data_IF_653112951279
#
_entry.id   IF_653112951279
#
_cell.length_a   1.000
_cell.length_b   1.000
_cell.length_c   1.000
_cell.angle_alpha   90.00
_cell.angle_beta   90.00
_cell.angle_gamma   90.00
#
_symmetry.space_group_name_H-M   'P 1'
#
loop_
_entity.id
_entity.type
_entity.pdbx_description
1 polymer ?
#
# COMPACT_ATOMS: atom_id res chain seq x y z
N UNK A 1 -9.53 -0.96 7.34
CA UNK A 1 -9.75 0.62 7.54
C UNK A 1 -11.13 0.09 8.19
N UNK A 2 -12.30 -0.86 8.56
CA UNK A 2 -13.30 -0.82 9.55
C UNK A 2 -12.88 -1.39 10.95
N UNK A 3 -11.87 -2.07 10.99
CA UNK A 3 -11.47 -2.57 12.32
C UNK A 3 -10.18 -1.30 13.00
N UNK A 4 -9.64 -0.76 11.77
CA UNK A 4 -9.35 0.45 12.46
C UNK A 4 -9.67 1.40 13.47
N UNK A 5 -10.82 1.85 12.75
CA UNK A 5 -11.70 2.86 12.83
C UNK A 5 -12.46 2.50 14.16
N UNK A 6 -13.06 1.05 14.42
CA UNK A 6 -13.41 0.51 15.64
C UNK A 6 -12.82 0.87 16.53
N UNK A 7 -11.75 0.67 16.56
CA UNK A 7 -10.54 0.67 17.36
C UNK A 7 -10.20 -0.66 18.54
N UNK A 8 -10.46 -1.93 17.16
CA UNK A 8 -10.05 -2.90 17.44
C UNK A 8 -8.44 -3.53 16.13
N UNK A 9 -8.01 -2.63 15.56
CA UNK A 9 -6.72 -2.22 15.13
C UNK A 9 -5.86 -1.62 15.69
N UNK A 10 -4.49 -1.62 16.04
CA UNK A 10 -3.59 -0.40 16.55
C UNK A 10 -3.02 -0.23 14.53
N UNK A 11 -3.97 0.53 14.01
CA UNK A 11 -3.21 1.29 12.42
C UNK A 11 -4.23 2.40 13.13
N UNK A 12 -3.83 3.38 12.61
CA UNK A 12 -4.41 4.79 11.88
C UNK A 12 -5.27 4.76 10.41
N UNK A 13 -6.34 5.11 10.21
CA UNK A 13 -7.44 5.19 9.43
C UNK A 13 -6.96 5.51 8.33
N UNK A 14 -5.59 6.82 8.66
CA UNK A 14 -5.11 7.83 7.64
C UNK A 14 -4.47 7.06 6.58
N UNK A 15 -3.39 6.19 7.17
CA UNK A 15 -2.17 5.07 6.89
C UNK A 15 -2.97 4.10 6.16
N UNK A 16 -4.56 3.58 6.20
CA UNK A 16 -4.96 3.00 5.33
C UNK A 16 -5.74 3.38 4.19
N UNK A 17 -5.68 4.47 4.36
CA UNK A 17 -6.36 5.57 3.18
C UNK A 17 -5.23 5.94 2.22
N UNK A 18 -4.08 5.90 2.77
CA UNK A 18 -2.86 6.30 1.93
C UNK A 18 -2.12 5.46 1.02
N UNK A 19 -2.70 4.22 1.84
CA UNK A 19 -1.98 2.54 1.17
C UNK A 19 -3.19 2.70 0.22
N UNK A 20 -4.20 2.84 0.00
CA UNK A 20 -4.80 2.95 -1.01
C UNK A 20 -4.46 3.69 -1.72
N UNK A 21 -4.13 5.31 -2.18
CA UNK A 21 -3.23 5.77 -3.37
C UNK A 21 -2.45 4.93 -3.54
N UNK A 22 -1.20 4.93 -2.85
CA UNK A 22 0.41 4.53 -2.64
C UNK A 22 0.22 3.20 -3.70
N UNK A 23 -0.65 2.42 -2.92
CA UNK A 23 -0.58 1.00 -3.77
C UNK A 23 -0.87 0.86 -5.02
N UNK A 24 -1.35 1.76 -5.89
CA UNK A 24 -1.71 1.38 -7.18
C UNK A 24 -1.29 1.34 -8.53
N UNK A 25 -1.47 0.62 -9.76
CA UNK A 25 -0.44 0.29 -10.12
C UNK A 25 0.49 1.30 -10.70
N UNK A 26 -0.50 2.56 -11.25
CA UNK A 26 0.56 4.10 -11.66
C UNK A 26 1.72 4.43 -10.42
N UNK A 27 1.01 4.39 -9.20
CA UNK A 27 1.98 4.86 -8.40
C UNK A 27 3.29 3.68 -7.80
N UNK A 28 3.16 2.72 -7.75
CA UNK A 28 3.96 1.63 -8.19
C UNK A 28 4.97 1.76 -9.01
N UNK A 29 4.69 1.83 -10.31
CA UNK A 29 5.82 2.08 -11.58
C UNK A 29 6.33 3.47 -11.07
N UNK A 30 5.90 4.23 -11.02
CA UNK A 30 5.79 5.69 -10.91
C UNK A 30 7.23 6.10 -9.33
N UNK A 31 7.55 5.25 -8.62
CA UNK A 31 8.02 4.92 -7.50
C UNK A 31 8.99 4.07 -7.61
N UNK A 32 8.79 3.02 -8.49
CA UNK A 32 9.99 2.23 -9.42
C UNK A 32 10.82 2.81 -10.71
N UNK A 33 10.68 4.16 -10.89
CA UNK A 33 11.05 4.84 -12.22
C UNK A 33 11.49 3.50 -13.28
N UNK A 34 10.29 2.73 -13.30
CA UNK A 34 9.94 1.41 -14.40
C UNK A 34 8.83 1.44 -14.91
N UNK A 35 8.21 0.70 -15.80
CA UNK A 35 7.25 -0.07 -15.69
C UNK A 35 6.86 -1.56 -15.30
N UNK A 36 6.50 -1.74 -14.23
CA UNK A 36 6.94 -3.36 -13.51
C UNK A 36 5.86 -4.29 -13.53
N UNK A 37 5.88 -4.97 -14.32
CA UNK A 37 4.71 -6.41 -15.07
C UNK A 37 4.02 -6.65 -13.95
N UNK A 38 2.91 -7.44 -13.85
CA UNK A 38 2.13 -7.58 -12.87
C UNK A 38 2.38 -8.67 -11.54
N UNK A 39 3.36 -9.30 -11.78
CA UNK A 39 4.16 -9.99 -10.66
C UNK A 39 5.28 -9.32 -10.18
N UNK A 40 6.05 -8.27 -10.30
CA UNK A 40 6.97 -6.85 -9.99
C UNK A 40 6.05 -6.32 -9.44
N UNK A 41 4.99 -5.79 -9.64
CA UNK A 41 3.98 -4.61 -8.42
C UNK A 41 3.50 -5.65 -7.49
N UNK A 42 3.21 -6.73 -7.88
CA UNK A 42 2.39 -7.33 -6.33
C UNK A 42 3.94 -7.46 -5.50
N UNK A 43 4.68 -7.97 -5.70
CA UNK A 43 6.40 -7.82 -4.51
C UNK A 43 6.41 -6.71 -4.00
N UNK A 44 6.38 -5.34 -5.23
CA UNK A 44 6.59 -4.49 -4.56
C UNK A 44 5.24 -3.63 -4.07
N UNK A 45 4.37 -3.80 -4.26
CA UNK A 45 3.38 -4.06 -3.23
C UNK A 45 3.42 -4.41 -1.90
N UNK A 46 3.81 -5.96 -1.45
CA UNK A 46 3.92 -6.19 -0.53
C UNK A 46 4.91 -5.81 0.56
N UNK A 47 6.25 -5.71 -0.28
CA UNK A 47 7.22 -5.13 0.72
C UNK A 47 6.61 -3.42 1.18
N UNK A 48 6.04 -2.53 0.47
CA UNK A 48 5.97 -1.37 0.60
C UNK A 48 4.54 -1.40 1.92
N UNK A 49 3.61 -2.27 1.73
CA UNK A 49 2.42 -2.25 3.33
C UNK A 49 3.46 -2.84 4.31
N UNK A 50 4.10 -4.09 4.28
CA UNK A 50 5.18 -4.59 5.49
C UNK A 50 6.70 -3.45 5.95
N UNK A 51 6.60 -2.35 4.93
CA UNK A 51 7.33 -1.40 5.75
C UNK A 51 6.83 -0.29 6.35
N UNK A 52 5.23 -0.47 6.14
CA UNK A 52 4.41 0.73 6.68
C UNK A 52 3.39 0.35 7.77
N UNK A 53 3.10 -0.42 7.75
CA UNK A 53 2.73 -1.55 8.98
C UNK A 53 3.42 -2.04 10.40
#
# INVERSE_FOLDING_TARGET
RLGAVAGLINVKPETVDELMISMQPATINAAAGKNLDSRERDIERAKQVRQRL
#
